data_IF_487887724865
#
_entry.id   IF_487887724865
#
_cell.length_a   1.000
_cell.length_b   1.000
_cell.length_c   1.000
_cell.angle_alpha   90.00
_cell.angle_beta   90.00
_cell.angle_gamma   90.00
#
_symmetry.space_group_name_H-M   'P 1'
#
loop_
_entity.id
_entity.type
_entity.pdbx_description
1 polymer ?
#
# COMPACT_ATOMS: atom_id res chain seq x y z
N UNK A 1 16.45 27.03 31.72
CA UNK A 1 16.99 26.09 30.97
C UNK A 1 15.67 25.18 29.83
N UNK A 2 15.96 25.18 28.71
CA UNK A 2 15.38 24.39 27.76
C UNK A 2 15.76 25.31 25.48
N UNK A 3 16.42 26.76 25.97
CA UNK A 3 16.48 27.01 25.25
C UNK A 3 17.87 26.03 23.74
N UNK A 4 18.53 25.79 24.12
CA UNK A 4 19.67 25.09 23.28
C UNK A 4 18.50 23.95 22.53
N UNK A 5 17.71 23.13 23.70
CA UNK A 5 17.34 21.84 22.72
C UNK A 5 15.93 22.34 22.00
N UNK A 6 15.51 23.73 22.14
CA UNK A 6 14.48 24.06 21.28
C UNK A 6 14.99 24.81 20.17
N UNK A 7 16.71 25.31 20.29
CA UNK A 7 17.19 25.48 19.07
C UNK A 7 17.57 24.15 17.97
N UNK A 8 17.72 22.87 18.50
CA UNK A 8 18.02 22.06 17.91
C UNK A 8 17.09 21.47 17.14
N UNK A 9 15.59 21.45 17.97
CA UNK A 9 14.49 21.42 17.32
C UNK A 9 13.71 21.76 16.34
N UNK A 10 14.30 23.45 16.33
CA UNK A 10 13.88 24.08 15.30
C UNK A 10 14.85 23.96 13.82
N UNK A 11 16.10 23.82 14.07
CA UNK A 11 17.01 23.29 13.17
C UNK A 11 16.58 21.72 12.19
N UNK A 12 16.02 20.88 13.58
CA UNK A 12 14.92 20.00 12.67
C UNK A 12 14.20 20.29 11.48
N UNK A 13 13.09 21.32 12.46
CA UNK A 13 12.11 21.79 11.93
C UNK A 13 12.22 22.19 10.39
N UNK A 14 13.15 22.77 10.47
CA UNK A 14 13.89 23.83 9.32
C UNK A 14 14.16 22.43 8.00
N UNK A 15 15.18 21.12 9.15
CA UNK A 15 14.96 20.83 7.79
C UNK A 15 13.95 19.18 7.47
N UNK A 16 12.50 19.77 7.95
CA UNK A 16 11.88 19.10 7.78
C UNK A 16 11.62 17.62 8.56
N UNK A 17 12.99 17.61 9.32
CA UNK A 17 12.97 16.18 10.17
C UNK A 17 12.27 15.93 11.45
N UNK A 18 11.18 17.06 11.76
CA UNK A 18 10.31 17.04 12.84
C UNK A 18 9.49 15.78 12.72
N UNK A 19 8.87 14.82 13.74
CA UNK A 19 7.51 14.40 14.16
C UNK A 19 6.94 14.96 14.81
N UNK A 20 5.54 14.90 14.20
CA UNK A 20 4.30 15.43 15.00
C UNK A 20 4.33 15.83 16.92
N UNK A 21 4.95 15.10 17.54
CA UNK A 21 4.87 15.51 18.53
C UNK A 21 6.09 16.18 19.04
N UNK A 22 6.93 16.38 18.10
CA UNK A 22 8.52 17.44 18.28
C UNK A 22 7.27 18.82 18.05
N UNK A 23 6.56 18.67 17.07
CA UNK A 23 5.93 19.99 16.42
C UNK A 23 5.11 20.24 17.26
N UNK A 24 4.35 19.39 17.93
CA UNK A 24 3.39 20.06 18.96
C UNK A 24 4.37 20.31 20.10
N UNK A 25 5.27 20.02 20.56
CA UNK A 25 5.94 20.35 21.77
C UNK A 25 6.52 22.21 21.10
N UNK A 26 7.41 22.34 20.25
CA UNK A 26 7.67 23.62 19.61
C UNK A 26 6.37 24.76 19.45
N UNK A 27 4.91 24.26 19.34
CA UNK A 27 3.88 24.73 19.47
C UNK A 27 3.17 25.46 20.92
N UNK A 28 3.58 24.36 21.94
CA UNK A 28 3.24 24.14 23.18
C UNK A 28 4.29 25.53 24.02
N UNK A 29 5.28 25.47 23.54
CA UNK A 29 6.58 26.44 23.51
C UNK A 29 6.39 27.55 23.58
N UNK A 30 6.29 27.72 21.87
CA UNK A 30 5.86 28.94 21.43
C UNK A 30 4.38 29.87 21.86
N UNK A 31 3.73 29.09 22.07
CA UNK A 31 2.23 29.45 22.70
C UNK A 31 2.20 30.06 24.19
N UNK A 32 3.57 29.54 25.13
CA UNK A 32 3.43 29.90 26.32
C UNK A 32 4.53 31.52 26.60
N UNK A 33 3.63 32.12 27.68
CA UNK A 33 4.16 33.06 28.17
C UNK A 33 5.93 33.24 28.90
N UNK A 34 6.41 32.80 28.19
CA UNK A 34 8.32 32.15 28.72
C UNK A 34 8.64 32.10 27.71
N UNK A 35 9.33 32.51 26.67
CA UNK A 35 9.83 32.63 25.39
C UNK A 35 11.07 33.32 25.64
N UNK A 36 12.54 32.83 25.45
CA UNK A 36 13.26 33.41 25.35
C UNK A 36 13.52 35.29 24.20
N UNK A 37 14.58 35.89 24.32
CA UNK A 37 14.33 36.86 24.01
C UNK A 37 14.99 36.62 22.21
N UNK A 38 16.15 35.94 22.45
CA UNK A 38 16.35 35.30 21.26
C UNK A 38 15.34 33.89 19.80
N UNK A 39 14.62 33.76 20.45
CA UNK A 39 13.73 33.06 20.03
C UNK A 39 12.23 33.46 19.91
N UNK A 40 12.05 35.11 20.23
CA UNK A 40 10.78 35.43 20.30
C UNK A 40 10.48 35.76 18.85
N UNK A 41 11.76 36.02 18.30
CA UNK A 41 10.78 36.13 16.17
C UNK A 41 10.50 34.94 15.57
N UNK A 42 10.13 33.84 15.82
CA UNK A 42 9.66 32.45 15.71
C UNK A 42 8.43 32.05 16.27
N UNK A 43 7.71 33.17 17.59
CA UNK A 43 6.49 33.41 18.17
C UNK A 43 5.35 33.23 17.25
N UNK A 44 5.29 34.02 16.47
CA UNK A 44 4.41 34.47 15.05
C UNK A 44 3.90 33.22 14.45
N UNK A 45 5.28 32.25 13.72
CA UNK A 45 5.07 31.27 13.19
C UNK A 45 4.15 30.20 13.81
N UNK A 46 4.32 30.03 15.05
CA UNK A 46 4.07 29.07 15.99
C UNK A 46 2.69 29.27 16.94
N UNK A 47 2.24 30.61 16.74
CA UNK A 47 0.88 31.08 17.49
C UNK A 47 -0.41 31.08 16.37
N UNK A 48 0.08 31.44 15.50
CA UNK A 48 -1.26 31.83 14.46
C UNK A 48 -2.01 30.41 14.21
N UNK A 49 -1.23 28.74 14.27
CA UNK A 49 -1.64 27.69 13.86
C UNK A 49 -2.70 27.34 14.81
N UNK A 50 -3.04 28.19 16.46
CA UNK A 50 -4.22 27.95 17.37
C UNK A 50 -5.12 28.75 17.49
N UNK A 51 -4.48 29.95 16.71
CA UNK A 51 -5.78 31.06 16.54
C UNK A 51 -7.00 30.54 15.94
N UNK A 52 -6.37 30.28 14.62
CA UNK A 52 -7.14 29.45 13.79
C UNK A 52 -7.93 28.08 14.34
N UNK A 53 -7.39 27.48 15.00
CA UNK A 53 -8.16 26.39 15.28
C UNK A 53 -9.43 26.76 15.60
N UNK A 54 -10.07 27.38 15.97
CA UNK A 54 -11.20 28.37 15.98
C UNK A 54 -12.32 28.41 15.54
N UNK A 55 -11.77 28.21 14.04
CA UNK A 55 -12.55 27.99 13.27
C UNK A 55 -12.99 26.48 12.65
N UNK A 56 -14.23 26.50 12.81
CA UNK A 56 -14.92 25.13 12.91
C UNK A 56 -15.81 25.36 11.23
N UNK A 57 -15.32 24.42 10.53
CA UNK A 57 -15.74 24.16 9.25
C UNK A 57 -17.49 24.49 8.83
N UNK A 58 -17.97 25.08 8.55
CA UNK A 58 -19.51 25.48 7.96
C UNK A 58 -20.13 24.23 8.03
N UNK A 59 -21.17 24.30 8.70
CA UNK A 59 -22.23 22.97 8.91
C UNK A 59 -22.54 22.35 7.59
N UNK A 60 -22.02 22.80 6.99
CA UNK A 60 -22.17 21.58 5.43
C UNK A 60 -21.09 21.74 4.31
N UNK A 61 -19.62 22.39 4.74
CA UNK A 61 -18.45 21.96 3.97
C UNK A 61 -18.28 20.12 4.05
N UNK A 62 -18.41 19.43 4.79
CA UNK A 62 -17.74 17.92 5.11
C UNK A 62 -19.08 17.67 3.57
N UNK A 63 -20.41 17.92 3.88
CA UNK A 63 -21.53 16.89 2.85
C UNK A 63 -21.00 17.78 1.42
N UNK A 64 -20.61 19.00 1.14
CA UNK A 64 -20.17 19.17 -0.28
C UNK A 64 -19.14 18.86 -0.49
N UNK A 65 -17.80 18.31 0.51
CA UNK A 65 -16.60 17.97 0.36
C UNK A 65 -17.08 16.45 -0.37
N UNK A 66 -18.01 15.67 0.27
CA UNK A 66 -18.47 14.32 0.09
C UNK A 66 -19.01 14.01 -1.35
N UNK A 67 -19.85 15.65 -1.70
CA UNK A 67 -20.38 15.11 -3.14
C UNK A 67 -19.52 15.17 -4.26
N UNK A 68 -18.82 16.64 -3.76
CA UNK A 68 -17.38 17.10 -4.58
C UNK A 68 -16.44 15.79 -5.45
N UNK A 69 -16.03 15.23 -4.36
CA UNK A 69 -14.92 13.99 -4.47
C UNK A 69 -15.83 12.86 -5.15
N UNK A 70 -17.01 12.80 -5.55
CA UNK A 70 -17.28 11.54 -6.05
C UNK A 70 -17.41 10.29 -5.09
N UNK A 71 -16.88 10.47 -4.24
CA UNK A 71 -16.97 9.69 -2.70
C UNK A 71 -18.21 9.39 -2.72
N UNK A 72 -19.24 8.80 -3.57
CA UNK A 72 -20.30 8.00 -2.97
C UNK A 72 -19.75 7.56 -1.26
N UNK A 73 -20.59 8.27 -0.44
CA UNK A 73 -19.51 8.51 0.77
C UNK A 73 -19.03 7.17 1.56
N UNK A 74 -18.16 7.09 2.36
CA UNK A 74 -18.18 6.29 3.38
C UNK A 74 -19.85 5.66 4.12
N UNK A 75 -20.64 5.35 3.18
CA UNK A 75 -20.62 3.67 2.93
C UNK A 75 -20.09 3.31 4.17
N UNK A 76 -20.46 3.84 5.52
CA UNK A 76 -20.69 3.17 7.20
C UNK A 76 -21.06 1.32 6.36
N UNK A 77 -19.91 0.63 5.83
CA UNK A 77 -19.72 -0.67 5.15
C UNK A 77 -21.15 -1.63 5.42
N UNK A 78 -22.17 -1.39 4.99
CA UNK A 78 -23.11 -2.12 5.90
C UNK A 78 -22.66 -3.32 5.57
N UNK A 79 -21.63 -3.71 6.19
CA UNK A 79 -21.14 -5.28 7.08
C UNK A 79 -22.68 -5.77 7.08
N UNK A 80 -23.39 -6.27 6.07
CA UNK A 80 -24.61 -7.45 6.39
C UNK A 80 -23.31 -8.37 7.10
N UNK A 81 -23.85 -8.25 8.33
CA UNK A 81 -23.19 -8.85 9.56
C UNK A 81 -23.97 -9.97 9.13
N UNK A 82 -23.52 -11.04 8.76
CA UNK A 82 -24.70 -11.86 8.82
C UNK A 82 -24.13 -12.73 9.61
N UNK A 83 -25.41 -11.95 10.79
CA UNK A 83 -25.26 -12.37 11.99
C UNK A 83 -25.75 -14.15 12.28
N UNK A 84 -26.47 -14.84 11.60
CA UNK A 84 -26.60 -16.18 11.66
C UNK A 84 -25.43 -17.17 10.82
N UNK A 85 -24.29 -16.96 10.49
CA UNK A 85 -23.15 -17.12 10.59
C UNK A 85 -21.85 -17.29 11.92
N UNK A 86 -22.47 -16.30 12.66
CA UNK A 86 -21.53 -15.97 13.81
C UNK A 86 -21.46 -17.33 14.64
N UNK A 87 -22.17 -17.75 15.11
CA UNK A 87 -21.70 -19.30 15.63
C UNK A 87 -21.26 -20.33 15.35
N UNK A 88 -21.17 -20.16 13.92
CA UNK A 88 -20.59 -21.39 12.72
C UNK A 88 -19.18 -20.96 12.52
N UNK A 89 -18.83 -19.50 12.68
CA UNK A 89 -17.50 -18.84 12.53
C UNK A 89 -16.70 -19.43 13.10
N UNK A 90 -17.42 -19.34 14.87
CA UNK A 90 -16.43 -20.14 16.23
C UNK A 90 -16.19 -21.17 16.33
N UNK A 91 -16.87 -21.83 15.33
CA UNK A 91 -16.31 -23.63 15.33
C UNK A 91 -16.14 -23.81 14.24
N UNK A 92 -15.55 -23.20 12.98
CA UNK A 92 -15.07 -23.20 11.54
C UNK A 92 -13.58 -23.67 11.54
N UNK A 93 -12.99 -23.01 12.49
CA UNK A 93 -11.36 -23.45 12.59
C UNK A 93 -11.20 -24.96 13.21
N UNK A 94 -11.71 -25.51 14.57
CA UNK A 94 -11.90 -27.20 14.11
C UNK A 94 -12.28 -27.94 13.36
N UNK A 95 -13.59 -27.23 12.91
CA UNK A 95 -14.02 -28.23 11.65
C UNK A 95 -13.00 -28.25 10.35
N UNK A 96 -12.19 -26.93 9.57
CA UNK A 96 -11.41 -27.10 9.32
C UNK A 96 -10.14 -27.71 9.47
N UNK A 97 -9.68 -28.20 10.43
CA UNK A 97 -8.52 -28.63 10.92
C UNK A 97 -8.73 -30.03 11.14
N UNK A 98 -10.12 -30.79 11.10
CA UNK A 98 -10.56 -31.84 10.90
C UNK A 98 -10.28 -32.44 9.63
N UNK A 99 -11.03 -31.28 8.74
CA UNK A 99 -11.58 -31.74 7.19
C UNK A 99 -10.13 -31.53 6.91
N UNK A 100 -9.23 -31.07 7.02
CA UNK A 100 -7.84 -30.35 6.39
C UNK A 100 -7.06 -31.67 6.78
N UNK A 101 -7.26 -31.92 7.65
CA UNK A 101 -6.21 -32.99 8.13
C UNK A 101 -6.54 -34.39 7.56
N UNK A 102 -7.88 -34.51 7.64
CA UNK A 102 -8.66 -36.13 6.57
C UNK A 102 -8.17 -35.97 5.63
N UNK A 103 -8.12 -34.55 4.52
CA UNK A 103 -8.04 -34.67 3.38
C UNK A 103 -6.31 -34.74 3.11
N UNK A 104 -5.41 -34.05 3.96
CA UNK A 104 -4.01 -34.21 4.26
C UNK A 104 -4.13 -35.47 4.18
N UNK A 105 -4.26 -36.04 5.06
CA UNK A 105 -3.97 -37.82 4.91
C UNK A 105 -4.69 -38.56 4.02
N UNK A 106 -5.84 -38.56 3.71
CA UNK A 106 -6.19 -39.24 2.24
C UNK A 106 -5.16 -38.58 0.92
N UNK A 107 -4.69 -37.38 0.88
CA UNK A 107 -3.73 -37.37 -0.35
C UNK A 107 -2.74 -38.10 -0.02
N UNK A 108 -2.08 -38.12 1.02
CA UNK A 108 -0.82 -38.71 1.23
C UNK A 108 -0.76 -40.15 1.30
N UNK A 109 -1.83 -40.42 1.76
CA UNK A 109 -2.48 -41.95 1.34
C UNK A 109 -2.40 -42.36 -0.32
N UNK A 110 -2.72 -41.60 -0.75
CA UNK A 110 -3.04 -41.66 -2.29
C UNK A 110 -2.17 -41.74 -3.19
N UNK A 111 -0.84 -40.40 -2.52
CA UNK A 111 0.31 -40.32 -3.12
C UNK A 111 0.70 -41.68 -3.36
N UNK A 112 1.01 -42.51 -4.01
CA UNK A 112 1.74 -43.55 -4.28
C UNK A 112 3.46 -42.75 -4.34
N UNK A 113 3.86 -43.07 -2.84
CA UNK A 113 4.87 -42.45 -2.86
C UNK A 113 5.95 -43.26 -2.71
N UNK A 114 6.55 -43.27 -4.40
CA UNK A 114 7.51 -43.80 -5.01
C UNK A 114 8.53 -42.62 -4.75
N UNK A 115 9.39 -42.48 -3.74
CA UNK A 115 10.54 -41.36 -3.92
C UNK A 115 11.17 -42.11 -4.52
N UNK A 116 11.19 -41.31 -5.97
CA UNK A 116 11.93 -41.08 -7.27
C UNK A 116 12.81 -40.17 -7.60
N UNK A 117 13.79 -39.86 -6.24
CA UNK A 117 14.57 -39.15 -5.85
C UNK A 117 15.78 -40.53 -5.71
N UNK A 118 16.46 -41.40 -6.23
CA UNK A 118 17.41 -41.74 -5.75
C UNK A 118 18.67 -41.50 -5.49
N UNK A 119 19.00 -41.03 -4.19
CA UNK A 119 20.31 -40.58 -3.97
C UNK A 119 21.74 -41.72 -4.80
N UNK A 120 22.29 -40.68 -5.27
CA UNK A 120 23.76 -40.95 -6.28
C UNK A 120 23.19 -42.01 -7.12
N UNK A 121 22.99 -41.90 -8.61
CA UNK A 121 23.18 -42.54 -9.63
C UNK A 121 24.90 -43.17 -9.45
N UNK A 122 24.79 -44.79 -9.27
CA UNK A 122 25.75 -45.71 -9.26
C UNK A 122 26.79 -45.28 -10.79
N UNK A 123 26.09 -44.98 -12.30
CA UNK A 123 26.81 -44.91 -13.25
C UNK A 123 26.25 -43.61 -13.74
N UNK A 124 27.70 -43.33 -13.59
CA UNK A 124 27.62 -41.83 -14.63
C UNK A 124 26.96 -41.51 -15.42
N UNK A 125 27.30 -42.74 -16.60
CA UNK A 125 26.25 -42.35 -17.81
C UNK A 125 24.94 -42.47 -17.46
N UNK A 126 24.13 -43.44 -16.79
CA UNK A 126 22.87 -42.91 -16.55
C UNK A 126 22.22 -41.79 -15.97
N UNK A 127 23.04 -41.23 -15.37
CA UNK A 127 23.18 -39.81 -14.94
C UNK A 127 22.95 -38.62 -15.73
N UNK A 128 23.76 -38.82 -16.60
CA UNK A 128 23.97 -38.02 -17.80
C UNK A 128 22.90 -37.88 -18.86
N UNK A 129 22.09 -39.39 -18.76
CA UNK A 129 21.50 -39.49 -19.63
C UNK A 129 19.89 -38.93 -19.09
N UNK A 130 19.75 -38.50 -17.69
CA UNK A 130 18.62 -37.94 -16.82
C UNK A 130 18.62 -36.77 -16.87
N UNK A 131 19.62 -36.36 -16.73
CA UNK A 131 20.21 -34.68 -16.71
C UNK A 131 19.88 -33.71 -18.36
N UNK A 132 20.50 -35.27 -19.13
CA UNK A 132 20.11 -34.29 -20.81
C UNK A 132 18.15 -34.86 -20.73
N UNK A 133 17.49 -35.46 -20.78
CA UNK A 133 16.05 -35.85 -20.40
C UNK A 133 15.45 -35.06 -19.88
N UNK A 134 15.96 -34.09 -18.82
CA UNK A 134 15.48 -32.99 -17.88
C UNK A 134 15.81 -31.62 -18.67
N UNK A 135 17.02 -31.52 -19.21
CA UNK A 135 17.55 -30.29 -20.01
C UNK A 135 16.48 -30.26 -20.90
N UNK A 136 15.97 -31.00 -21.56
CA UNK A 136 15.31 -31.22 -22.80
C UNK A 136 13.91 -30.92 -22.68
N UNK A 137 13.22 -31.10 -21.49
CA UNK A 137 11.72 -31.32 -21.03
C UNK A 137 11.78 -29.60 -20.83
N UNK A 138 13.30 -29.03 -20.09
CA UNK A 138 13.37 -27.69 -19.76
C UNK A 138 13.33 -26.83 -21.08
N UNK A 139 13.80 -27.44 -22.02
CA UNK A 139 13.60 -26.81 -23.58
C UNK A 139 12.33 -26.87 -24.78
N UNK A 140 12.25 -27.56 -24.31
CA UNK A 140 11.02 -27.53 -24.78
C UNK A 140 10.04 -26.87 -24.16
N UNK A 141 9.44 -26.66 -23.04
CA UNK A 141 9.11 -26.07 -22.14
C UNK A 141 9.06 -24.40 -22.12
N UNK A 142 10.28 -23.75 -22.28
CA UNK A 142 11.34 -22.51 -22.86
C UNK A 142 10.35 -22.35 -23.98
N UNK A 143 10.78 -23.44 -24.99
CA UNK A 143 10.09 -22.63 -26.25
C UNK A 143 8.15 -22.57 -26.76
N UNK A 144 7.77 -23.65 -25.51
CA UNK A 144 6.55 -23.57 -25.25
C UNK A 144 5.78 -22.05 -24.65
N UNK A 145 6.63 -21.51 -23.53
CA UNK A 145 6.26 -20.48 -23.37
C UNK A 145 7.07 -19.09 -24.32
N UNK A 146 8.28 -19.16 -24.95
CA UNK A 146 8.47 -18.14 -25.81
C UNK A 146 7.80 -17.82 -26.57
N UNK A 147 7.00 -18.99 -27.56
CA UNK A 147 5.61 -19.08 -28.45
C UNK A 147 4.40 -18.66 -27.71
N UNK A 148 4.04 -19.00 -26.53
CA UNK A 148 3.02 -18.22 -25.91
C UNK A 148 2.82 -16.86 -25.57
N UNK A 149 3.93 -16.44 -25.60
CA UNK A 149 4.55 -14.55 -25.04
C UNK A 149 4.36 -14.16 -26.52
N UNK A 150 5.26 -14.62 -27.50
CA UNK A 150 4.97 -13.96 -28.68
C UNK A 150 3.55 -13.59 -29.24
N UNK A 151 2.58 -14.45 -28.92
CA UNK A 151 1.19 -14.60 -29.73
C UNK A 151 0.88 -13.43 -28.74
N UNK A 152 1.09 -13.45 -27.28
CA UNK A 152 0.16 -12.44 -26.95
C UNK A 152 0.61 -11.52 -27.11
N UNK A 153 2.10 -10.97 -27.63
CA UNK A 153 2.65 -9.66 -27.51
C UNK A 153 1.90 -8.55 -28.99
N UNK A 154 1.93 -10.37 -30.46
CA UNK A 154 1.37 -9.92 -31.36
C UNK A 154 -0.15 -9.67 -31.10
N UNK A 155 -0.94 -10.31 -30.05
CA UNK A 155 -2.16 -10.00 -30.24
C UNK A 155 -2.46 -8.46 -29.73
N UNK A 156 -1.49 -8.30 -28.68
CA UNK A 156 -1.24 -6.46 -28.20
C UNK A 156 -1.08 -5.82 -29.36
N UNK A 157 -0.54 -6.03 -30.34
CA UNK A 157 -0.15 -4.95 -31.55
C UNK A 157 -1.02 -5.12 -32.64
N UNK A 158 -1.80 -6.45 -32.81
CA UNK A 158 -3.02 -6.17 -32.92
C UNK A 158 -3.89 -5.21 -32.70
N UNK A 159 -4.19 -4.56 -31.39
CA UNK A 159 -5.01 -4.21 -30.65
C UNK A 159 -5.18 -2.73 -31.18
N UNK A 160 -4.31 -2.54 -31.75
CA UNK A 160 -4.29 -1.03 -32.27
C UNK A 160 -4.36 0.24 -30.81
N UNK A 161 -3.54 0.08 -29.76
CA UNK A 161 -3.58 0.96 -28.54
C UNK A 161 -3.20 2.15 -28.37
N UNK A 162 -3.80 3.02 -28.57
CA UNK A 162 -3.11 4.51 -28.27
C UNK A 162 -2.32 4.44 -27.36
N UNK A 163 -1.16 4.36 -27.38
CA UNK A 163 0.09 4.64 -25.98
C UNK A 163 -0.33 5.96 -25.78
N UNK A 164 -0.32 7.04 -26.60
CA UNK A 164 -0.27 8.30 -26.58
C UNK A 164 -1.59 8.95 -26.41
N UNK A 165 -2.34 8.69 -25.91
CA UNK A 165 -4.12 8.81 -25.58
C UNK A 165 -3.56 8.17 -23.77
N UNK A 166 -3.38 7.21 -23.72
CA UNK A 166 -3.40 6.69 -22.32
C UNK A 166 -2.35 7.99 -21.50
N UNK A 167 -1.07 8.12 -22.22
CA UNK A 167 -0.51 8.84 -21.09
C UNK A 167 -0.66 10.20 -21.41
N UNK A 168 -1.71 10.72 -22.39
CA UNK A 168 -2.12 11.77 -22.59
C UNK A 168 -3.16 12.02 -20.82
N UNK A 169 -4.02 11.10 -20.90
CA UNK A 169 -4.68 10.96 -19.75
C UNK A 169 -4.50 10.71 -18.31
N UNK A 170 -3.39 10.82 -18.37
CA UNK A 170 -2.00 10.76 -17.26
C UNK A 170 -1.87 12.06 -17.01
N UNK A 171 -1.87 13.24 -17.69
CA UNK A 171 -1.29 14.77 -18.15
C UNK A 171 -2.48 15.54 -17.92
N UNK A 172 -3.74 15.00 -18.21
CA UNK A 172 -4.65 16.09 -18.01
C UNK A 172 -5.30 16.06 -16.52
N UNK A 173 -4.92 15.86 -15.71
CA UNK A 173 -5.74 16.09 -14.07
C UNK A 173 -4.45 17.30 -13.77
N UNK A 174 -4.17 18.44 -13.92
CA UNK A 174 -3.98 19.36 -13.28
C UNK A 174 -4.75 20.22 -12.63
N UNK A 175 -4.86 20.10 -11.25
CA UNK A 175 -5.54 20.55 -10.00
C UNK A 175 -5.27 21.99 -10.45
N UNK A 176 -6.56 22.66 -11.06
CA UNK A 176 -6.82 24.23 -11.39
C UNK A 176 -6.46 24.50 -10.03
N UNK A 177 -5.75 25.48 -9.49
CA UNK A 177 -6.02 26.14 -8.35
C UNK A 177 -6.58 27.31 -8.85
N UNK A 178 -7.67 28.00 -9.06
CA UNK A 178 -8.39 29.30 -9.03
C UNK A 178 -7.92 30.55 -8.61
N UNK A 179 -7.32 31.35 -9.23
CA UNK A 179 -6.99 32.56 -8.86
C UNK A 179 -8.04 34.00 -8.53
N UNK A 180 -8.12 33.68 -7.43
CA UNK A 180 -9.24 34.87 -6.83
C UNK A 180 -8.56 36.51 -6.79
N UNK A 181 -8.75 36.66 -8.17
CA UNK A 181 -8.52 38.18 -9.14
C UNK A 181 -9.29 39.34 -7.86
N UNK A 182 -8.26 40.46 -7.37
CA UNK A 182 -8.83 41.50 -6.01
C UNK A 182 -9.19 41.95 -7.24
N UNK A 183 -10.65 42.61 -6.80
CA UNK A 183 -11.14 44.03 -6.99
C UNK A 183 -10.95 45.11 -6.08
N UNK A 184 -10.47 46.28 -6.15
CA UNK A 184 -10.77 47.42 -5.56
C UNK A 184 -11.68 48.34 -5.60
#
# INVERSE_FOLDING_TARGET
MNSEKMNSLLEKYWNCETSVQEEKELQTFFSGNSVPEELRQYVPLFSYIKDEQSISLSDGFSERLQNAFGVEGEGKERYITIRIFRPLLRIAVSVLLVVGMGVSFYFISKQDNRPQFVETFEDPNAAMQHAAYALEKLSHALRKSETASVETIQFIDDLDIDWIAIDSLNKDNPVEIDSVESEE
#
